data_IF_782708005405
#
_entry.id   IF_782708005405
#
_cell.length_a   1.000
_cell.length_b   1.000
_cell.length_c   1.000
_cell.angle_alpha   90.00
_cell.angle_beta   90.00
_cell.angle_gamma   90.00
#
_symmetry.space_group_name_H-M   'P 1'
#
loop_
_entity.id
_entity.type
_entity.pdbx_description
1 polymer ?
#
# COMPACT_ATOMS: atom_id res chain seq x y z
N UNK A 1 2.74 18.51 10.98
CA UNK A 1 3.49 17.66 11.51
C UNK A 1 4.72 18.17 12.37
N UNK A 2 5.30 17.80 13.07
CA UNK A 2 6.57 17.85 13.79
C UNK A 2 7.48 17.77 13.10
N UNK A 3 7.36 16.96 12.29
CA UNK A 3 8.70 16.90 11.15
C UNK A 3 8.02 17.33 10.21
N UNK A 4 7.26 18.63 9.75
CA UNK A 4 6.81 19.16 8.95
C UNK A 4 7.85 20.50 8.70
N UNK A 5 8.26 20.77 7.40
CA UNK A 5 8.72 22.06 7.23
C UNK A 5 8.00 23.79 6.61
N UNK A 6 8.93 24.54 6.43
CA UNK A 6 7.88 25.47 6.07
C UNK A 6 7.05 25.44 5.15
N UNK A 7 5.96 26.12 4.66
CA UNK A 7 5.18 26.04 3.26
C UNK A 7 4.07 24.56 2.82
N UNK A 8 4.07 23.89 4.24
CA UNK A 8 3.24 22.48 4.10
C UNK A 8 2.56 22.44 5.74
N UNK A 9 1.95 23.75 6.22
CA UNK A 9 1.22 24.39 7.37
C UNK A 9 -0.10 23.60 7.44
N UNK A 10 -0.49 23.80 6.01
CA UNK A 10 -2.15 23.66 5.91
C UNK A 10 -2.42 22.37 4.90
N UNK A 11 -1.01 21.31 4.27
CA UNK A 11 -0.80 20.50 3.45
C UNK A 11 -0.67 19.32 4.56
N UNK A 12 0.63 19.57 5.58
CA UNK A 12 0.56 17.96 5.91
C UNK A 12 -0.21 17.74 7.08
N UNK A 13 -1.08 18.71 7.57
CA UNK A 13 -2.34 18.59 8.71
C UNK A 13 -3.29 17.32 7.74
N UNK A 14 -3.71 17.84 6.54
CA UNK A 14 -4.56 17.02 5.85
C UNK A 14 -4.47 15.49 5.41
N UNK A 15 -2.92 14.75 5.35
CA UNK A 15 -2.45 14.06 5.79
C UNK A 15 -3.51 13.01 6.81
N UNK A 16 -3.96 13.54 8.03
CA UNK A 16 -4.74 13.05 9.01
C UNK A 16 -6.32 12.78 8.23
N UNK A 17 -6.50 13.86 7.41
CA UNK A 17 -7.83 13.91 6.95
C UNK A 17 -7.82 12.94 5.71
N UNK A 18 -7.08 12.63 4.84
CA UNK A 18 -7.10 11.64 4.50
C UNK A 18 -7.13 10.06 5.28
N UNK A 19 -6.20 9.74 6.24
CA UNK A 19 -6.68 8.36 7.21
C UNK A 19 -7.82 8.43 7.80
N UNK A 20 -8.25 9.65 7.77
CA UNK A 20 -9.46 9.81 8.91
C UNK A 20 -10.85 9.08 8.26
N UNK A 21 -10.64 9.58 6.34
CA UNK A 21 -11.75 8.91 5.73
C UNK A 21 -11.52 7.74 5.32
N UNK A 22 -10.41 7.12 4.88
CA UNK A 22 -10.05 5.93 4.47
C UNK A 22 -10.43 4.94 5.89
N UNK A 23 -9.96 5.00 7.01
CA UNK A 23 -10.65 4.12 8.51
C UNK A 23 -12.30 4.61 8.04
N UNK A 24 -12.78 5.79 7.98
CA UNK A 24 -14.46 5.43 8.24
C UNK A 24 -15.00 5.73 7.01
N UNK A 25 -15.05 5.63 6.11
CA UNK A 25 -15.42 5.78 4.89
C UNK A 25 -14.82 4.42 4.14
N UNK A 26 -13.63 4.02 4.31
CA UNK A 26 -13.21 2.69 3.33
C UNK A 26 -12.98 3.14 2.08
N UNK A 27 -12.40 2.94 1.26
CA UNK A 27 -12.23 3.44 -0.15
C UNK A 27 -13.07 3.61 -1.18
N UNK A 28 -13.74 4.64 -0.61
CA UNK A 28 -14.98 5.21 -1.98
C UNK A 28 -14.07 6.25 -2.71
N UNK A 29 -15.06 6.58 -3.84
CA UNK A 29 -14.51 7.68 -4.37
C UNK A 29 -14.06 8.84 -3.84
N UNK A 30 -12.66 8.98 -4.48
CA UNK A 30 -11.95 10.16 -3.31
C UNK A 30 -12.94 11.26 -3.42
N UNK A 31 -13.65 11.74 -4.25
CA UNK A 31 -14.49 13.04 -4.26
C UNK A 31 -15.96 13.16 -2.87
N UNK A 32 -15.89 11.52 -2.77
CA UNK A 32 -16.39 12.06 -1.55
C UNK A 32 -15.88 12.44 0.02
N UNK A 33 -14.71 11.96 0.16
CA UNK A 33 -13.71 13.22 1.27
C UNK A 33 -12.79 13.93 0.87
N UNK A 34 -12.41 13.85 -0.22
CA UNK A 34 -11.37 14.69 -0.54
C UNK A 34 -11.42 15.05 -2.27
N UNK A 35 -12.28 15.86 -2.52
CA UNK A 35 -12.46 16.57 -4.14
C UNK A 35 -11.31 16.99 -4.61
N UNK A 36 -11.23 17.71 -3.99
CA UNK A 36 -9.84 18.58 -4.88
C UNK A 36 -8.26 17.61 -5.02
N UNK A 37 -8.75 16.47 -4.62
CA UNK A 37 -7.87 15.58 -4.45
C UNK A 37 -7.61 14.99 -5.77
N UNK A 38 -9.26 14.28 -6.07
CA UNK A 38 -9.47 13.75 -7.33
C UNK A 38 -8.98 14.56 -8.22
N UNK A 39 -9.87 16.01 -8.14
CA UNK A 39 -9.22 16.92 -9.69
C UNK A 39 -7.79 16.82 -10.09
N UNK A 40 -6.54 16.55 -9.10
CA UNK A 40 -5.03 16.58 -8.80
C UNK A 40 -4.87 15.48 -9.49
N UNK A 41 -5.78 13.93 -9.89
CA UNK A 41 -5.62 13.00 -10.52
C UNK A 41 -5.21 11.77 -8.84
N UNK A 42 -5.71 12.30 -8.02
CA UNK A 42 -5.45 10.97 -6.65
C UNK A 42 -6.75 10.01 -7.15
N UNK A 43 -5.81 8.34 -6.95
CA UNK A 43 -6.78 7.39 -6.61
C UNK A 43 -6.32 6.63 -5.61
N UNK A 44 -6.73 6.00 -4.84
CA UNK A 44 -6.87 5.03 -3.92
C UNK A 44 -5.84 4.00 -4.66
N UNK A 45 -4.84 3.73 -4.45
CA UNK A 45 -3.86 3.04 -5.45
C UNK A 45 -2.55 2.49 -4.19
N UNK A 46 -2.32 1.18 -3.94
CA UNK A 46 -1.21 0.48 -3.48
C UNK A 46 0.16 0.65 -3.65
N UNK A 47 0.11 0.78 -5.12
CA UNK A 47 1.60 1.18 -5.74
C UNK A 47 1.89 2.49 -6.32
N UNK A 48 0.89 3.77 -5.59
CA UNK A 48 0.84 5.23 -6.00
C UNK A 48 1.87 5.75 -6.68
N UNK A 49 3.20 5.64 -5.34
CA UNK A 49 4.71 5.71 -5.92
C UNK A 49 5.06 5.61 -6.81
N UNK A 50 4.94 3.93 -7.28
CA UNK A 50 5.88 3.57 -8.30
C UNK A 50 4.37 3.86 -10.02
N UNK A 51 3.30 3.78 -9.67
CA UNK A 51 2.64 4.44 -11.02
C UNK A 51 3.01 6.27 -11.39
N UNK A 52 3.17 6.61 -9.87
CA UNK A 52 4.04 8.29 -10.70
C UNK A 52 5.28 7.66 -10.85
N UNK A 53 5.76 7.41 -10.39
CA UNK A 53 7.41 6.98 -11.56
C UNK A 53 7.19 6.93 -13.23
N UNK A 54 6.67 5.80 -12.83
CA UNK A 54 5.62 5.41 -14.62
C UNK A 54 5.21 6.23 -15.18
N UNK A 55 4.44 7.05 -15.06
CA UNK A 55 3.86 8.21 -15.56
C UNK A 55 5.44 9.20 -16.12
N UNK A 56 6.11 9.44 -15.63
CA UNK A 56 7.16 10.45 -16.14
C UNK A 56 6.62 11.44 -15.58
N UNK A 57 6.04 12.07 -14.83
CA UNK A 57 5.51 13.28 -14.15
C UNK A 57 6.51 13.65 -13.21
N UNK A 58 6.54 15.16 -13.67
CA UNK A 58 7.72 16.03 -12.70
C UNK A 58 6.73 17.29 -11.94
N UNK A 59 6.68 17.22 -10.86
CA UNK A 59 6.54 18.42 -10.09
C UNK A 59 7.41 19.39 -8.94
N UNK A 60 6.90 20.41 -8.88
CA UNK A 60 8.39 21.36 -8.22
C UNK A 60 7.17 21.94 -6.44
N UNK A 61 7.24 21.12 -5.50
CA UNK A 61 6.77 21.20 -4.60
C UNK A 61 6.89 22.49 -3.78
N UNK A 62 8.35 22.98 -4.22
CA UNK A 62 8.60 24.49 -3.31
C UNK A 62 8.02 25.69 -3.90
N UNK A 63 7.60 25.27 -5.64
CA UNK A 63 6.71 26.14 -6.20
C UNK A 63 5.25 26.32 -6.51
N UNK A 64 4.45 25.13 -5.66
CA UNK A 64 3.31 24.77 -6.00
C UNK A 64 2.68 25.48 -4.92
N UNK A 65 1.17 26.08 -5.56
CA UNK A 65 -0.02 27.13 -5.27
C UNK A 65 -0.90 26.01 -4.69
N UNK A 66 -1.05 24.97 -4.95
CA UNK A 66 -1.85 24.43 -4.90
C UNK A 66 -1.88 23.16 -3.57
N UNK A 67 -2.40 23.71 -2.31
CA UNK A 67 -2.20 23.34 -0.90
C UNK A 67 -2.52 21.48 -1.16
N UNK A 68 -3.62 20.75 -1.90
CA UNK A 68 -3.88 19.55 -2.51
C UNK A 68 -3.18 19.44 -3.32
N UNK A 69 -2.06 19.31 -4.14
CA UNK A 69 -1.47 19.11 -5.26
C UNK A 69 -0.06 18.92 -4.27
N UNK A 70 0.62 19.82 -3.54
CA UNK A 70 1.40 18.97 -2.68
C UNK A 70 1.21 18.28 -1.80
N UNK A 71 -0.31 17.90 -1.43
CA UNK A 71 -0.79 16.79 -0.05
C UNK A 71 -1.08 15.68 -1.26
N UNK A 72 -1.25 15.57 -2.47
CA UNK A 72 -0.53 14.45 -3.28
C UNK A 72 0.62 13.78 -3.51
N UNK A 73 1.47 14.28 -3.07
CA UNK A 73 2.94 13.46 -2.80
C UNK A 73 2.76 12.85 -1.82
N UNK A 74 2.42 13.09 -0.63
CA UNK A 74 2.23 12.83 0.41
C UNK A 74 0.76 11.43 0.83
N UNK A 75 -0.04 12.00 -0.07
CA UNK A 75 -0.86 10.73 -0.19
C UNK A 75 -0.57 9.75 -0.81
N UNK A 76 0.35 9.96 -1.88
CA UNK A 76 0.97 8.60 -3.01
C UNK A 76 1.48 7.67 -1.79
N UNK A 77 2.40 8.15 -0.81
CA UNK A 77 3.15 7.85 0.35
C UNK A 77 2.46 7.09 1.06
N UNK A 78 1.45 7.46 1.37
CA UNK A 78 0.48 6.62 2.33
C UNK A 78 -0.16 5.45 1.97
N UNK A 79 -0.85 5.79 0.77
CA UNK A 79 -1.25 4.75 0.05
C UNK A 79 -0.15 3.42 -0.85
N UNK A 80 0.80 3.87 -0.82
CA UNK A 80 1.79 3.23 -1.14
C UNK A 80 2.08 1.99 0.35
N UNK A 81 2.48 2.82 1.30
CA UNK A 81 3.29 2.48 2.46
C UNK A 81 2.41 2.69 3.63
N UNK A 82 1.27 2.14 4.02
CA UNK A 82 -0.02 3.11 5.37
C UNK A 82 0.89 3.02 6.39
N UNK A 83 2.00 2.41 6.80
CA UNK A 83 2.63 2.74 7.82
C UNK A 83 4.00 3.84 8.28
N UNK A 84 4.20 4.32 6.95
CA UNK A 84 4.91 5.46 6.99
C UNK A 84 5.21 6.61 7.89
N UNK A 85 3.86 7.15 8.13
CA UNK A 85 3.72 8.41 8.98
C UNK A 85 3.71 8.09 10.08
N UNK A 86 3.04 6.87 11.02
CA UNK A 86 3.38 7.06 12.28
C UNK A 86 4.92 6.16 12.77
N UNK A 87 5.62 5.84 11.23
CA UNK A 87 6.82 5.59 11.90
C UNK A 87 8.00 6.70 11.86
N UNK A 88 7.76 7.50 11.04
CA UNK A 88 8.21 8.91 10.80
C UNK A 88 8.04 9.96 12.11
N UNK A 89 6.83 9.39 12.48
CA UNK A 89 6.86 11.15 13.90
C UNK A 89 7.19 9.83 14.64
N UNK A 90 7.31 8.48 14.78
CA UNK A 90 7.73 8.04 15.84
C UNK A 90 9.10 8.74 16.03
N UNK A 91 10.19 8.24 14.88
CA UNK A 91 11.74 8.24 14.63
C UNK A 91 11.54 10.17 15.23
N UNK A 92 10.96 11.20 14.42
CA UNK A 92 11.21 12.38 15.10
C UNK A 92 11.03 12.43 16.26
N UNK A 93 10.38 11.91 17.19
CA UNK A 93 10.13 12.39 18.89
C UNK A 93 11.15 11.72 19.68
N UNK A 94 11.70 10.45 18.58
CA UNK A 94 13.07 10.02 19.50
C UNK A 94 13.88 10.63 18.98
N UNK A 95 14.16 11.16 17.92
CA UNK A 95 15.29 12.00 17.80
C UNK A 95 15.66 13.41 18.36
N UNK A 96 14.83 13.92 18.68
CA UNK A 96 14.14 14.87 19.37
C UNK A 96 13.93 15.51 20.74
N UNK A 97 14.50 14.20 21.26
CA UNK A 97 13.72 13.50 22.93
C UNK A 97 14.65 14.73 23.87
N UNK A 98 13.72 15.73 24.52
CA UNK A 98 14.44 16.44 25.35
C UNK A 98 15.72 16.30 26.45
N UNK A 99 15.82 14.89 26.57
CA UNK A 99 16.74 14.03 27.76
C UNK A 99 17.84 14.01 26.52
N UNK A 100 17.81 13.99 25.53
CA UNK A 100 18.82 13.33 24.41
C UNK A 100 19.68 14.58 23.74
N UNK A 101 19.36 15.64 24.28
CA UNK A 101 19.45 17.23 23.01
C UNK A 101 18.17 17.33 22.26
N UNK A 102 17.46 18.96 22.93
CA UNK A 102 16.50 19.56 22.25
C UNK A 102 17.21 19.68 20.64
N UNK A 103 15.82 19.49 19.80
CA UNK A 103 16.44 20.28 18.59
C UNK A 103 17.03 19.73 17.17
N UNK A 104 17.45 18.54 17.10
CA UNK A 104 18.58 17.56 16.53
C UNK A 104 18.16 18.03 14.84
N UNK A 105 16.42 18.41 14.81
CA UNK A 105 16.19 18.10 13.31
C UNK A 105 15.16 19.39 13.63
N UNK A 106 15.80 20.64 13.96
CA UNK A 106 14.89 22.16 13.93
C UNK A 106 14.71 22.59 12.24
N UNK A 107 16.06 22.96 12.05
CA UNK A 107 15.84 23.85 10.73
C UNK A 107 15.23 23.73 9.58
N UNK A 108 14.67 24.65 8.60
CA UNK A 108 13.83 23.79 7.58
C UNK A 108 14.65 22.73 6.56
N UNK A 109 15.75 22.87 6.59
CA UNK A 109 16.56 21.81 5.23
C UNK A 109 16.55 19.99 5.72
N UNK A 110 17.23 20.59 7.62
CA UNK A 110 17.16 19.08 8.88
C UNK A 110 16.15 18.52 8.59
N UNK A 111 14.75 19.16 8.69
CA UNK A 111 13.66 18.38 8.55
C UNK A 111 13.46 18.15 6.70
N UNK A 112 13.51 18.72 5.90
CA UNK A 112 12.76 17.86 4.88
C UNK A 112 14.51 16.88 4.55
N UNK A 113 15.65 17.03 4.95
CA UNK A 113 16.42 15.81 4.42
C UNK A 113 15.97 14.53 5.62
N UNK A 114 15.47 14.92 6.78
CA UNK A 114 14.99 13.94 7.22
C UNK A 114 14.00 13.21 7.23
N UNK A 115 12.63 13.55 6.76
CA UNK A 115 11.80 13.15 6.09
C UNK A 115 12.20 12.41 4.50
N UNK A 116 13.07 12.96 4.14
CA UNK A 116 13.37 11.65 3.04
C UNK A 116 14.21 10.88 3.39
N UNK A 117 15.00 11.23 4.17
CA UNK A 117 15.76 9.93 4.70
C UNK A 117 14.84 8.98 5.36
N UNK A 118 13.99 9.66 5.92
CA UNK A 118 13.36 8.35 6.93
C UNK A 118 12.34 7.50 5.82
N UNK A 119 11.52 8.70 5.01
CA UNK A 119 10.65 7.94 3.89
C UNK A 119 10.95 6.62 3.53
N UNK A 120 12.37 7.19 2.47
CA UNK A 120 13.05 5.59 2.43
C UNK A 120 13.49 4.51 2.93
N UNK A 121 13.88 5.08 3.86
CA UNK A 121 14.47 3.97 5.35
C UNK A 121 13.34 3.13 5.70
N UNK A 122 12.24 3.64 5.67
CA UNK A 122 10.49 3.14 6.59
C UNK A 122 9.72 2.28 5.30
N UNK A 123 10.17 2.88 3.87
CA UNK A 123 9.16 2.26 2.79
C UNK A 123 10.03 1.43 2.50
N UNK A 124 11.48 1.08 2.98
CA UNK A 124 12.29 -0.09 2.35
C UNK A 124 12.48 -0.15 0.92
N UNK A 125 12.52 0.89 0.31
CA UNK A 125 12.67 1.50 -0.99
C UNK A 125 13.29 2.79 -1.36
N UNK A 126 14.62 2.40 -2.31
CA UNK A 126 14.88 3.88 -2.55
C UNK A 126 14.29 4.93 -2.70
N UNK A 127 14.07 6.06 -2.30
CA UNK A 127 12.81 7.09 -3.26
C UNK A 127 13.31 8.28 -3.13
N UNK A 128 14.81 8.46 -3.53
CA UNK A 128 15.80 9.46 -4.52
C UNK A 128 14.93 10.47 -5.48
N UNK A 129 14.61 9.48 -6.65
CA UNK A 129 14.11 9.63 -7.70
C UNK A 129 12.78 9.79 -7.94
N UNK A 130 12.10 9.38 -6.84
CA UNK A 130 10.33 9.54 -6.36
C UNK A 130 10.69 11.30 -5.88
N UNK A 131 11.58 12.22 -4.75
CA UNK A 131 11.72 12.93 -3.96
C UNK A 131 12.44 13.69 -5.51
N UNK A 132 13.01 13.78 -6.29
CA UNK A 132 13.84 14.59 -6.91
C UNK A 132 12.38 14.92 -8.17
N UNK A 133 11.64 13.84 -8.53
CA UNK A 133 10.65 14.31 -9.65
C UNK A 133 9.16 14.81 -8.90
N UNK A 134 9.31 14.85 -7.45
CA UNK A 134 8.15 16.05 -7.34
C UNK A 134 9.01 17.91 -6.48
N UNK A 135 10.12 17.70 -6.58
CA UNK A 135 10.94 18.79 -6.81
C UNK A 135 11.34 19.04 -5.55
N UNK A 136 11.38 18.14 -4.75
CA UNK A 136 11.87 18.10 -3.20
C UNK A 136 13.58 18.45 -3.15
N UNK A 137 14.01 19.59 -2.54
CA UNK A 137 15.15 20.05 -2.24
C UNK A 137 15.90 19.78 -1.32
N UNK A 138 16.02 18.27 -1.25
CA UNK A 138 17.15 17.77 -0.23
C UNK A 138 18.09 17.66 -0.45
N UNK A 139 19.07 17.73 0.46
CA UNK A 139 20.79 17.93 1.17
C UNK A 139 21.40 16.50 0.03
N UNK A 140 22.97 17.14 -0.53
CA UNK A 140 23.27 15.92 -0.81
C UNK A 140 23.67 14.92 0.06
N UNK A 141 24.19 15.24 1.70
CA UNK A 141 24.05 14.51 2.41
C UNK A 141 23.03 13.45 2.67
N UNK A 142 21.70 14.36 2.36
CA UNK A 142 20.31 13.10 2.34
C UNK A 142 20.53 12.03 1.58
N UNK A 143 20.79 13.19 0.15
CA UNK A 143 20.92 11.51 -0.88
C UNK A 143 22.56 10.74 -0.64
N UNK A 144 23.54 10.92 0.04
CA UNK A 144 24.84 10.00 0.37
C UNK A 144 24.04 8.87 1.39
N UNK A 145 23.00 9.42 2.86
CA UNK A 145 22.52 8.96 3.35
C UNK A 145 21.75 7.62 2.46
N UNK A 146 20.69 8.10 1.68
CA UNK A 146 19.58 7.34 1.22
C UNK A 146 20.71 5.87 0.49
N UNK A 147 21.86 6.70 -0.51
CA UNK A 147 22.78 5.59 -1.59
C UNK A 147 23.13 5.03 -0.51
N UNK A 148 23.87 4.92 0.74
CA UNK A 148 23.93 3.89 1.87
C UNK A 148 23.43 2.98 2.34
N UNK A 149 22.03 3.11 2.15
CA UNK A 149 21.21 2.30 2.34
C UNK A 149 21.33 0.98 1.44
N UNK A 150 21.55 1.22 0.23
CA UNK A 150 21.56 0.15 -0.70
C UNK A 150 19.86 -0.70 -1.34
N UNK A 151 19.22 -0.24 -1.11
CA UNK A 151 17.76 -0.34 -0.69
C UNK A 151 17.15 -0.65 -2.39
N UNK A 152 16.68 -1.37 -2.46
CA UNK A 152 15.76 -1.75 -3.78
C UNK A 152 15.14 0.05 -4.61
N UNK A 153 15.32 -0.33 -5.66
CA UNK A 153 14.78 0.88 -6.53
C UNK A 153 12.87 0.26 -5.95
N UNK A 154 12.10 1.60 -6.41
CA UNK A 154 10.58 1.28 -6.23
C UNK A 154 10.42 0.78 -7.33
N UNK A 155 9.09 0.01 -7.41
CA UNK A 155 9.02 -0.93 -8.84
C UNK A 155 8.04 -0.24 -9.30
N UNK A 156 7.86 -0.11 -10.80
CA UNK A 156 6.72 0.71 -11.55
C UNK A 156 5.68 -0.57 -11.97
N UNK A 157 4.44 -0.37 -11.43
CA UNK A 157 3.76 -1.71 -11.66
C UNK A 157 3.50 -2.04 -13.59
N UNK A 158 3.60 -3.10 -13.90
CA UNK A 158 3.42 -3.21 -15.29
C UNK A 158 1.72 -3.53 -15.26
N UNK A 159 0.75 -4.04 -14.68
CA UNK A 159 -0.43 -3.90 -14.99
C UNK A 159 -1.75 -3.93 -13.65
N UNK A 160 -2.88 -4.09 -13.61
CA UNK A 160 -3.85 -3.76 -12.32
C UNK A 160 -5.15 -5.13 -12.89
N UNK A 161 -5.77 -5.32 -12.42
CA UNK A 161 -6.47 -6.40 -12.65
C UNK A 161 -7.52 -6.28 -11.04
N UNK A 162 -8.69 -6.56 -11.10
CA UNK A 162 -10.17 -6.70 -10.20
C UNK A 162 -11.17 -7.52 -10.38
N UNK A 163 -11.62 -7.62 -9.00
CA UNK A 163 -12.87 -8.87 -9.03
C UNK A 163 -13.82 -8.29 -8.13
N UNK A 164 -14.71 -9.24 -8.01
CA UNK A 164 -16.19 -8.95 -6.91
C UNK A 164 -15.76 -10.11 -6.16
N UNK A 165 -15.50 -10.20 -4.95
CA UNK A 165 -16.06 -11.10 -3.71
C UNK A 165 -17.48 -11.10 -3.37
N UNK A 166 -18.76 -11.71 -3.66
CA UNK A 166 -19.81 -11.36 -3.43
C UNK A 166 -20.51 -12.60 -2.44
N UNK A 167 -20.48 -12.08 -1.13
CA UNK A 167 -21.63 -12.98 -0.40
C UNK A 167 -23.12 -12.50 -0.14
N UNK A 168 -23.77 -13.21 -0.91
CA UNK A 168 -24.83 -12.98 -0.76
C UNK A 168 -26.00 -13.40 0.39
N UNK A 169 -27.01 -12.87 0.82
CA UNK A 169 -27.73 -13.24 1.94
C UNK A 169 -28.08 -14.68 1.88
N UNK A 170 -28.20 -15.28 3.27
CA UNK A 170 -28.09 -16.67 3.39
C UNK A 170 -27.21 -17.97 2.99
N UNK A 171 -26.10 -16.90 2.01
CA UNK A 171 -24.85 -18.13 1.71
C UNK A 171 -23.90 -17.74 2.98
N UNK A 172 -23.58 -19.29 3.00
CA UNK A 172 -22.25 -18.93 4.23
C UNK A 172 -20.82 -18.98 4.35
N UNK A 173 -20.36 -19.02 2.30
CA UNK A 173 -19.42 -18.67 1.97
C UNK A 173 -19.40 -18.07 0.73
N UNK A 174 -17.88 -17.11 0.03
CA UNK A 174 -17.88 -16.64 -0.83
C UNK A 174 -16.13 -16.93 -1.36
N UNK A 175 -16.40 -16.67 -2.69
CA UNK A 175 -15.02 -17.24 -3.39
C UNK A 175 -14.95 -16.23 -4.57
N UNK A 176 -13.68 -15.37 -5.04
CA UNK A 176 -13.25 -14.82 -6.03
C UNK A 176 -11.76 -15.49 -6.15
N UNK A 177 -11.25 -14.60 -7.01
CA UNK A 177 -9.88 -15.03 -8.31
C UNK A 177 -9.71 -14.40 -8.95
N UNK A 178 -8.30 -14.04 -9.25
CA UNK A 178 -7.73 -13.60 -10.46
C UNK A 178 -6.31 -14.36 -10.80
N UNK A 179 -6.36 -14.21 -11.86
CA UNK A 179 -5.54 -14.87 -12.59
C UNK A 179 -4.22 -14.76 -13.55
N UNK A 180 -3.33 -14.50 -12.93
CA UNK A 180 -1.97 -13.89 -13.82
C UNK A 180 -1.26 -14.83 -14.97
N UNK A 181 -1.53 -14.58 -16.10
CA UNK A 181 -0.39 -15.30 -16.95
C UNK A 181 0.91 -15.28 -16.55
N UNK A 182 1.66 -16.53 -16.99
CA UNK A 182 3.06 -16.73 -16.99
C UNK A 182 3.61 -16.15 -17.96
N UNK A 183 4.16 -15.12 -18.03
CA UNK A 183 4.86 -14.89 -19.38
C UNK A 183 6.43 -15.14 -18.73
N UNK A 184 7.00 -15.06 -20.31
CA UNK A 184 8.80 -15.52 -20.51
C UNK A 184 9.30 -15.13 -18.66
N UNK A 185 9.18 -14.05 -18.73
CA UNK A 185 10.01 -12.94 -17.15
C UNK A 185 9.07 -13.66 -16.01
N UNK A 186 7.65 -13.84 -15.50
CA UNK A 186 7.52 -14.44 -14.43
C UNK A 186 6.52 -15.37 -14.25
N UNK A 187 7.23 -16.08 -14.07
CA UNK A 187 6.84 -18.13 -13.43
C UNK A 187 6.39 -18.36 -11.89
N UNK A 188 7.65 -17.16 -11.37
CA UNK A 188 7.73 -17.36 -9.92
C UNK A 188 6.92 -16.01 -9.01
N UNK A 189 5.39 -16.12 -9.39
CA UNK A 189 4.86 -15.14 -8.97
C UNK A 189 4.04 -15.54 -7.87
N UNK A 190 4.45 -14.55 -6.52
CA UNK A 190 3.37 -14.74 -5.40
C UNK A 190 2.34 -13.40 -5.29
N UNK A 191 1.88 -13.35 -4.07
CA UNK A 191 1.03 -12.17 -3.73
C UNK A 191 1.19 -11.71 -2.67
N UNK A 192 1.39 -10.73 -2.02
CA UNK A 192 1.95 -10.14 -0.79
C UNK A 192 0.92 -8.53 -1.23
N UNK A 193 0.85 -8.22 0.17
CA UNK A 193 0.03 -6.78 0.93
C UNK A 193 1.02 -5.83 1.35
N UNK A 194 0.58 -4.34 1.41
CA UNK A 194 1.54 -3.34 1.48
C UNK A 194 1.87 -3.47 2.88
N UNK A 195 1.22 -3.72 3.53
CA UNK A 195 1.11 -3.35 4.87
C UNK A 195 0.94 -5.21 5.95
N UNK A 196 1.53 -5.14 6.96
CA UNK A 196 1.62 -6.38 7.96
C UNK A 196 0.06 -6.31 8.52
N UNK A 197 -0.58 -5.45 8.47
CA UNK A 197 -1.85 -4.99 9.20
C UNK A 197 -2.61 -6.17 8.75
N UNK A 198 -2.29 -5.94 7.18
CA UNK A 198 -3.18 -6.90 6.00
C UNK A 198 -2.94 -8.19 6.13
N UNK A 199 -1.87 -8.62 5.87
CA UNK A 199 -1.28 -9.56 5.29
C UNK A 199 0.02 -9.45 5.18
N UNK A 200 1.00 -10.86 4.38
CA UNK A 200 2.56 -11.22 4.14
C UNK A 200 2.98 -9.85 3.64
N UNK A 201 4.07 -8.99 3.99
CA UNK A 201 4.12 -7.86 2.53
C UNK A 201 5.99 -7.99 2.09
N UNK A 202 6.16 -9.92 1.88
CA UNK A 202 7.05 -10.31 1.09
C UNK A 202 7.38 -11.96 0.50
N UNK A 203 7.73 -12.08 0.12
CA UNK A 203 7.10 -13.55 -0.45
C UNK A 203 8.15 -14.79 0.14
N UNK A 204 7.96 -16.06 -0.31
CA UNK A 204 8.65 -16.55 0.72
C UNK A 204 8.71 -18.03 -0.72
N UNK A 205 9.74 -18.60 -0.75
CA UNK A 205 10.65 -19.84 -1.64
C UNK A 205 9.15 -20.85 -1.67
N UNK A 206 9.10 -21.11 -0.05
CA UNK A 206 8.32 -22.55 -0.13
C UNK A 206 7.65 -22.12 1.17
N UNK A 207 5.98 -21.92 1.11
CA UNK A 207 4.96 -21.64 1.76
C UNK A 207 4.59 -22.67 1.91
N UNK A 208 3.27 -22.93 3.31
CA UNK A 208 2.63 -23.86 3.13
C UNK A 208 1.72 -24.46 2.58
N UNK A 209 1.86 -25.99 1.73
CA UNK A 209 0.75 -26.70 0.66
C UNK A 209 -0.30 -27.02 1.61
N UNK A 210 -1.30 -26.81 0.79
CA UNK A 210 -2.58 -26.91 1.40
C UNK A 210 -2.81 -25.81 2.34
N UNK A 211 -2.24 -24.69 2.64
CA UNK A 211 -2.20 -24.13 3.47
C UNK A 211 -3.07 -22.85 3.11
N UNK A 212 -3.58 -21.94 3.89
CA UNK A 212 -4.30 -20.70 3.43
C UNK A 212 -3.72 -19.43 4.49
N UNK A 213 -3.78 -18.28 3.49
CA UNK A 213 -2.80 -17.30 4.07
C UNK A 213 -4.12 -16.59 4.93
N UNK A 214 -4.24 -15.98 6.02
CA UNK A 214 -5.41 -15.57 6.52
C UNK A 214 -5.08 -13.94 6.38
N UNK A 215 -5.68 -13.28 5.72
CA UNK A 215 -5.93 -11.43 5.76
C UNK A 215 -7.13 -10.71 6.71
N UNK A 216 -6.35 -9.88 6.77
CA UNK A 216 -7.65 -8.81 7.74
C UNK A 216 -7.85 -7.59 7.06
N UNK A 217 -9.45 -7.40 6.71
CA UNK A 217 -9.65 -6.20 5.76
C UNK A 217 -10.35 -5.51 6.73
N UNK A 218 -10.11 -4.29 6.38
CA UNK A 218 -11.20 -3.42 6.84
C UNK A 218 -12.55 -3.15 5.50
N UNK A 219 -13.28 -3.43 6.17
CA UNK A 219 -14.89 -3.00 5.66
C UNK A 219 -15.89 -2.25 6.10
N UNK A 220 -16.56 -1.51 5.65
CA UNK A 220 -17.39 -0.65 6.44
C UNK A 220 -19.23 -0.85 6.07
N UNK A 221 -19.70 -0.90 6.74
CA UNK A 221 -21.13 -0.65 6.62
C UNK A 221 -21.94 0.32 6.23
N UNK A 222 -23.18 0.62 5.99
CA UNK A 222 -24.47 1.62 5.53
C UNK A 222 -24.07 2.57 6.54
N UNK A 223 -23.62 1.95 7.34
CA UNK A 223 -23.57 3.51 8.68
C UNK A 223 -22.37 3.97 8.61
N UNK A 224 -21.10 3.43 8.00
CA UNK A 224 -19.71 4.43 7.99
C UNK A 224 -18.84 3.58 9.05
N UNK A 225 -19.37 2.36 9.77
CA UNK A 225 -18.94 1.90 11.00
C UNK A 225 -18.25 0.70 10.37
N UNK A 226 -16.92 0.25 10.98
CA UNK A 226 -15.66 0.18 10.50
C UNK A 226 -15.68 -1.48 10.94
N UNK A 227 -15.24 -2.87 10.35
CA UNK A 227 -15.41 -3.44 10.87
C UNK A 227 -14.20 -4.46 9.91
N UNK A 228 -13.33 -5.10 10.95
CA UNK A 228 -12.22 -5.85 10.40
C UNK A 228 -12.48 -7.44 9.93
N UNK A 229 -12.84 -7.62 8.53
CA UNK A 229 -12.96 -9.31 8.43
C UNK A 229 -11.88 -10.13 7.86
N UNK A 230 -12.00 -10.98 8.91
CA UNK A 230 -10.90 -12.42 8.13
C UNK A 230 -11.22 -13.01 6.91
N UNK A 231 -10.64 -13.08 5.72
CA UNK A 231 -10.51 -13.48 4.71
C UNK A 231 -9.85 -14.57 4.84
N UNK A 232 -9.49 -15.53 3.91
CA UNK A 232 -8.09 -16.54 3.47
C UNK A 232 -7.71 -16.51 1.81
N UNK A 233 -6.51 -16.35 1.72
CA UNK A 233 -6.10 -16.41 0.82
C UNK A 233 -4.99 -17.59 0.45
N UNK A 234 -5.28 -18.02 -0.58
CA UNK A 234 -4.31 -19.26 -1.53
C UNK A 234 -3.82 -18.84 -3.02
N UNK A 235 -2.38 -19.11 -2.94
CA UNK A 235 -1.58 -19.22 -4.63
C UNK A 235 -2.02 -20.55 -5.20
N UNK A 236 -2.50 -20.44 -6.67
CA UNK A 236 -2.25 -21.68 -7.10
C UNK A 236 -1.50 -21.49 -8.52
N UNK A 237 -0.25 -22.35 -8.62
CA UNK A 237 0.95 -21.86 -9.93
C UNK A 237 0.35 -22.93 -10.83
N UNK A 238 -0.02 -22.65 -12.02
CA UNK A 238 -0.30 -23.66 -13.02
C UNK A 238 -1.09 -24.94 -12.58
N UNK A 239 -0.79 -26.06 -12.59
CA UNK A 239 -1.60 -27.55 -12.11
C UNK A 239 -0.81 -27.66 -10.86
N UNK A 240 -0.31 -27.14 -10.25
CA UNK A 240 0.18 -27.56 -9.16
C UNK A 240 -0.66 -27.35 -7.66
N UNK A 241 -0.84 -27.97 -6.53
CA UNK A 241 -1.62 -28.03 -5.63
C UNK A 241 -1.60 -26.51 -4.87
N UNK A 242 -2.54 -25.72 -4.31
CA UNK A 242 -2.80 -24.70 -3.68
C UNK A 242 -1.68 -24.59 -3.09
N UNK A 243 -0.85 -23.63 -2.63
CA UNK A 243 0.38 -22.91 -1.47
C UNK A 243 -0.83 -21.57 -0.29
N UNK A 244 0.17 -21.45 0.75
CA UNK A 244 0.02 -19.98 0.61
C UNK A 244 0.18 -18.52 0.21
N UNK A 245 -0.89 -17.87 0.41
CA UNK A 245 -0.56 -16.85 -1.07
C UNK A 245 0.72 -15.76 -1.25
N UNK A 246 1.82 -15.91 -0.45
CA UNK A 246 2.73 -15.37 -0.82
C UNK A 246 3.89 -16.12 -1.18
N UNK A 247 3.48 -17.77 -1.68
CA UNK A 247 4.82 -18.79 -2.20
C UNK A 247 5.33 -18.28 -3.44
N UNK A 248 6.46 -18.53 -3.79
CA UNK A 248 6.65 -17.98 -5.11
C UNK A 248 7.58 -19.07 -5.81
N UNK A 249 7.31 -20.37 -4.89
CA UNK A 249 7.85 -21.85 -5.73
C UNK A 249 6.94 -21.75 -7.17
N UNK A 250 7.81 -22.24 -8.27
CA UNK A 250 7.59 -22.32 -9.20
C UNK A 250 6.96 -24.17 -9.64
N UNK A 251 5.64 -24.01 -10.28
CA UNK A 251 5.06 -25.03 -10.80
C UNK A 251 5.75 -25.23 -12.07
N UNK A 252 6.30 -26.81 -12.56
CA UNK A 252 6.61 -27.12 -13.72
C UNK A 252 5.98 -27.44 -15.07
N UNK A 253 4.73 -27.31 -14.45
CA UNK A 253 3.34 -27.00 -15.90
C UNK A 253 2.32 -26.09 -15.42
N UNK A 254 2.05 -25.99 -16.32
CA UNK A 254 0.59 -24.69 -16.97
C UNK A 254 1.30 -23.18 -17.13
N UNK A 255 0.45 -22.47 -17.29
CA UNK A 255 0.77 -21.26 -17.65
C UNK A 255 0.56 -19.87 -17.42
N UNK A 256 -0.28 -19.97 -15.76
CA UNK A 256 -0.55 -19.08 -15.34
C UNK A 256 -0.34 -19.10 -13.64
N UNK A 257 -0.65 -17.99 -13.10
CA UNK A 257 -0.53 -18.00 -11.15
C UNK A 257 -2.27 -17.63 -10.69
N UNK A 258 -2.93 -17.96 -10.00
CA UNK A 258 -3.79 -17.57 -9.18
C UNK A 258 -4.45 -17.29 -8.38
N UNK A 259 -4.51 -16.24 -7.71
CA UNK A 259 -4.74 -15.44 -6.65
C UNK A 259 -6.60 -16.04 -5.98
N UNK A 260 -6.43 -16.86 -5.13
CA UNK A 260 -7.99 -16.73 -4.71
C UNK A 260 -8.61 -16.68 -3.75
N UNK A 261 -9.08 -15.83 -3.09
CA UNK A 261 -9.49 -15.43 -1.98
C UNK A 261 -10.67 -15.94 -1.34
N UNK A 262 -11.33 -16.37 -0.40
CA UNK A 262 -12.93 -16.94 0.45
C UNK A 262 -12.60 -16.22 1.69
N UNK A 263 -13.76 -15.81 1.71
CA UNK A 263 -14.71 -15.65 2.98
C UNK A 263 -15.65 -16.44 3.45
N UNK A 264 -15.49 -16.77 5.04
CA UNK A 264 -16.50 -17.76 5.18
C UNK A 264 -17.02 -17.14 6.85
N UNK A 265 -18.52 -17.33 7.10
CA UNK A 265 -18.69 -16.88 8.03
C UNK A 265 -18.52 -17.30 9.61
N UNK A 266 -17.97 -18.67 9.38
CA UNK A 266 -17.93 -19.06 10.48
C UNK A 266 -16.50 -18.72 11.11
N UNK A 267 -15.53 -17.90 10.33
CA UNK A 267 -14.10 -17.23 10.31
C UNK A 267 -14.62 -15.76 10.99
N UNK A 268 -15.69 -15.53 10.68
CA UNK A 268 -16.41 -13.95 11.59
C UNK A 268 -17.67 -13.92 12.25
N UNK A 269 -17.45 -14.75 13.27
CA UNK A 269 -18.79 -14.97 14.09
C UNK A 269 -19.31 -13.59 14.24
N UNK A 270 -18.34 -12.85 15.02
CA UNK A 270 -18.83 -11.39 15.70
C UNK A 270 -18.90 -10.46 14.72
N UNK A 271 -19.11 -10.89 13.05
CA UNK A 271 -19.80 -9.34 12.20
C UNK A 271 -21.51 -9.68 12.64
N UNK A 272 -22.04 -8.44 12.81
CA UNK A 272 -23.68 -8.33 12.94
C UNK A 272 -23.85 -8.73 11.45
N UNK A 273 -25.08 -8.61 11.50
CA UNK A 273 -26.22 -8.82 10.53
C UNK A 273 -26.33 -7.46 9.62
N UNK A 274 -26.09 -7.06 8.88
CA UNK A 274 -25.93 -6.14 7.37
C UNK A 274 -25.24 -6.00 6.02
N UNK A 275 -25.14 -5.43 5.93
CA UNK A 275 -24.62 -5.08 4.37
C UNK A 275 -23.10 -4.16 4.19
N UNK A 276 -21.84 -4.84 4.12
CA UNK A 276 -20.35 -4.54 4.27
C UNK A 276 -19.95 -4.00 2.70
N UNK A 277 -19.01 -2.89 2.75
CA UNK A 277 -18.08 -2.77 1.48
C UNK A 277 -16.63 -2.72 1.85
N UNK A 278 -15.65 -3.21 0.86
CA UNK A 278 -14.45 -2.54 1.26
C UNK A 278 -13.48 -3.23 0.28
N UNK A 279 -12.07 -3.44 0.52
CA UNK A 279 -11.22 -3.61 -0.74
C UNK A 279 -10.06 -4.15 -0.17
N UNK A 280 -9.88 -5.30 -0.80
CA UNK A 280 -8.80 -5.71 -0.46
C UNK A 280 -7.92 -5.73 -1.76
N UNK A 281 -6.42 -5.12 -1.26
CA UNK A 281 -5.11 -5.06 -2.00
C UNK A 281 -4.68 -5.83 -2.04
N UNK A 282 -4.12 -6.62 -3.17
CA UNK A 282 -2.64 -7.59 -3.46
C UNK A 282 -1.83 -6.64 -4.10
N UNK A 283 -0.37 -7.12 -4.00
CA UNK A 283 0.62 -6.74 -5.00
C UNK A 283 0.59 -8.13 -5.65
N UNK A 284 1.00 -8.43 -6.89
CA UNK A 284 1.52 -9.75 -7.65
C UNK A 284 3.15 -9.20 -7.65
N UNK A 285 4.37 -10.04 -7.21
CA UNK A 285 5.67 -10.02 -7.40
C UNK A 285 5.99 -11.14 -7.49
N UNK A 286 7.54 -11.12 -8.59
CA UNK A 286 7.73 -12.58 -9.25
C UNK A 286 9.14 -12.82 -8.24
N UNK A 287 9.74 -14.04 -7.81
CA UNK A 287 10.58 -13.90 -6.96
C UNK A 287 11.91 -13.46 -7.36
N UNK A 288 12.39 -13.55 -9.07
CA UNK A 288 13.01 -13.21 -9.82
C UNK A 288 13.56 -12.03 -10.44
N UNK A 289 11.83 -11.20 -10.83
CA UNK A 289 12.20 -10.55 -11.62
C UNK A 289 11.78 -9.14 -10.54
N UNK A 290 12.79 -8.57 -9.88
CA UNK A 290 12.35 -7.35 -9.26
C UNK A 290 11.78 -6.13 -10.05
N UNK A 291 11.84 -5.99 -11.22
CA UNK A 291 11.01 -4.89 -11.59
C UNK A 291 9.75 -5.13 -12.16
N UNK A 292 8.96 -6.16 -11.81
CA UNK A 292 7.87 -6.56 -11.98
C UNK A 292 7.15 -6.44 -11.30
N UNK A 293 5.50 -5.94 -11.44
CA UNK A 293 4.52 -6.21 -10.56
C UNK A 293 3.27 -5.87 -10.51
N UNK A 294 1.94 -6.39 -10.19
CA UNK A 294 0.52 -6.17 -10.92
C UNK A 294 -0.29 -5.72 -9.82
N UNK A 295 -1.06 -4.39 -9.55
CA UNK A 295 -2.15 -4.69 -8.41
C UNK A 295 -2.93 -5.86 -9.17
N UNK A 296 -3.36 -6.21 -7.74
CA UNK A 296 -4.75 -7.41 -7.88
C UNK A 296 -5.95 -6.50 -6.53
N UNK A 297 -7.22 -6.35 -7.08
CA UNK A 297 -8.11 -5.37 -6.05
C UNK A 297 -9.20 -6.04 -5.84
N UNK A 298 -9.78 -6.89 -5.12
CA UNK A 298 -10.69 -8.01 -4.88
C UNK A 298 -12.00 -7.06 -4.07
N UNK A 299 -12.71 -5.99 -4.44
CA UNK A 299 -13.94 -5.55 -4.11
C UNK A 299 -14.84 -6.38 -3.26
N UNK A 300 -14.83 -6.35 -2.34
CA UNK A 300 -15.52 -7.20 -0.96
C UNK A 300 -17.29 -6.48 -0.85
N UNK A 301 -18.15 -6.78 -1.03
CA UNK A 301 -19.48 -7.25 -0.94
C UNK A 301 -20.29 -8.07 -0.19
N UNK A 302 -20.49 -8.30 0.82
CA UNK A 302 -20.76 -9.11 2.16
C UNK A 302 -22.36 -8.41 2.50
N UNK A 303 -23.59 -9.93 2.52
CA UNK A 303 -24.24 -9.55 2.75
C UNK A 303 -24.71 -10.61 4.05
N UNK A 304 -24.67 -9.80 5.19
CA UNK A 304 -24.36 -11.07 5.78
C UNK A 304 -25.78 -11.10 7.13
#
# INVERSE_FOLDING_TARGET
>A
MQWSWDGLDETTVNIYSIAACRATRGEVNVKTCHENLQYNGFSWDQQAVGNFLKSGQTWNLDKEDDVFRKLMMFAELETSWPDIYPAIGKAYREINDYNNGYNKVDSNQEKIDFFVVNASKYSGHDLREFFTRWGVDYSSDADDQIAKMKLPKVIQPSGASSVNLEKAAGAAKAEAHITIPNADTHYNTGFVTNTSAIGPTSLVWDGGLYQSTPLHVQVVDSRNRQFTVKLYGQRTGGACEPHTLNTAGACDSGSSTKATIRFASSDNPDLPAGEYHGVLHLIALDWHNNNWSENLDFHIHIVN
#
